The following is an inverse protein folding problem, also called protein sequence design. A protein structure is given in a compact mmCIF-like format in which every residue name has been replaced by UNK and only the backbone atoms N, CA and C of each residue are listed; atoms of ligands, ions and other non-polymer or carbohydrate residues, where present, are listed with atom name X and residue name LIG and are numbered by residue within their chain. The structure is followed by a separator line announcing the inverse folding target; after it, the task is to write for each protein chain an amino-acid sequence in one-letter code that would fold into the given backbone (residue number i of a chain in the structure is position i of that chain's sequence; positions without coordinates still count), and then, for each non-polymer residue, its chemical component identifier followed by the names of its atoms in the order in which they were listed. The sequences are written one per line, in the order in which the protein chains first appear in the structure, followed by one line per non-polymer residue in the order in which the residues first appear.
data_IF_261113401274
#
_entry.id   IF_261113401274
#
_cell.length_a   1.000
_cell.length_b   1.000
_cell.length_c   1.000
_cell.angle_alpha   90.00
_cell.angle_beta   90.00
_cell.angle_gamma   90.00
#
_symmetry.space_group_name_H-M   'P 1'
#
loop_
_entity.id
_entity.type
_entity.pdbx_description
1 polymer ?
#
# COMPACT_ATOMS: atom_id res chain seq x y z
N UNK A 1 -29.92 -1.75 -6.34
CA UNK A 1 -30.56 -2.53 -5.69
C UNK A 1 -29.11 -3.69 -5.44
N UNK A 2 -28.39 -3.79 -5.51
CA UNK A 2 -27.25 -4.85 -5.10
C UNK A 2 -27.82 -6.05 -5.17
N UNK A 3 -27.48 -7.17 -5.98
CA UNK A 3 -27.98 -8.48 -6.53
C UNK A 3 -27.40 -8.99 -5.25
N UNK A 4 -28.09 -9.83 -4.38
CA UNK A 4 -27.67 -10.78 -3.47
C UNK A 4 -26.48 -11.98 -3.59
N UNK A 5 -25.76 -11.69 -4.80
CA UNK A 5 -24.56 -12.54 -4.79
C UNK A 5 -23.19 -12.04 -5.20
N UNK A 6 -23.30 -10.98 -5.84
CA UNK A 6 -21.08 -10.70 -5.88
C UNK A 6 -20.87 -10.29 -4.98
N UNK A 7 -19.28 -10.78 -4.77
CA UNK A 7 -18.21 -10.86 -3.72
C UNK A 7 -17.84 -9.73 -4.15
N UNK A 8 -17.72 -8.33 -3.09
CA UNK A 8 -16.90 -7.26 -2.72
C UNK A 8 -15.15 -7.82 -3.00
N UNK A 9 -14.52 -7.80 -4.30
CA UNK A 9 -13.36 -8.18 -4.49
C UNK A 9 -12.50 -6.70 -4.10
N UNK A 10 -11.35 -7.45 -3.15
CA UNK A 10 -10.17 -6.68 -3.11
C UNK A 10 -8.93 -6.76 -3.64
N UNK A 11 -8.24 -6.14 -3.88
CA UNK A 11 -6.97 -6.12 -4.67
C UNK A 11 -5.84 -5.56 -3.84
N UNK A 12 -5.02 -6.03 -3.53
CA UNK A 12 -4.07 -5.78 -2.26
C UNK A 12 -2.51 -5.63 -3.13
N UNK A 13 -1.75 -4.37 -3.60
CA UNK A 13 -0.90 -4.78 -4.43
C UNK A 13 0.44 -4.35 -3.02
N UNK A 14 1.08 -5.59 -2.93
CA UNK A 14 2.14 -5.67 -1.57
C UNK A 14 3.05 -6.72 -2.53
N UNK A 15 4.41 -6.72 -2.08
CA UNK A 15 5.26 -7.71 -2.42
C UNK A 15 5.58 -9.15 -0.92
N UNK A 16 6.13 -10.14 -0.94
CA UNK A 16 6.25 -11.35 -0.04
C UNK A 16 6.82 -10.55 1.22
N UNK A 17 7.17 -9.34 1.66
CA UNK A 17 7.41 -9.22 3.03
C UNK A 17 6.46 -8.50 3.48
N UNK A 18 5.68 -8.24 3.00
CA UNK A 18 4.15 -7.47 3.03
C UNK A 18 3.22 -8.74 3.81
N UNK A 19 3.00 -9.82 3.39
CA UNK A 19 2.25 -11.11 3.68
C UNK A 19 1.31 -10.63 4.57
N UNK A 20 2.16 -10.40 5.72
CA UNK A 20 1.47 -10.60 6.99
C UNK A 20 0.50 -9.50 7.38
N UNK A 21 1.19 -7.92 6.59
CA UNK A 21 0.65 -6.87 6.77
C UNK A 21 -0.81 -6.96 5.86
N UNK A 22 -1.18 -7.71 4.70
CA UNK A 22 -2.25 -8.24 3.67
C UNK A 22 -3.05 -8.89 4.57
N UNK A 23 -2.95 -9.77 5.48
CA UNK A 23 -3.84 -10.60 6.18
C UNK A 23 -4.21 -9.63 7.57
N UNK A 24 -3.38 -8.52 8.35
CA UNK A 24 -3.80 -7.88 9.13
C UNK A 24 -5.30 -6.85 8.36
N UNK A 25 -4.77 -6.20 7.41
CA UNK A 25 -5.54 -5.53 6.16
C UNK A 25 -7.31 -6.37 5.70
N UNK A 26 -6.55 -7.65 5.64
CA UNK A 26 -8.42 -8.65 5.31
C UNK A 26 -8.74 -8.84 6.67
N UNK A 27 -8.41 -9.64 7.26
CA UNK A 27 -8.84 -9.40 9.21
C UNK A 27 -9.98 -8.14 9.44
N UNK A 28 -9.26 -7.01 9.50
CA UNK A 28 -9.77 -5.92 9.59
C UNK A 28 -10.83 -5.56 8.63
N UNK A 29 -11.30 -6.00 7.60
CA UNK A 29 -12.17 -5.47 6.30
C UNK A 29 -13.28 -6.82 6.82
N UNK A 30 -12.72 -8.23 7.25
CA UNK A 30 -13.63 -9.09 7.66
C UNK A 30 -14.28 -8.92 9.19
N UNK A 31 -13.65 -8.19 9.45
CA UNK A 31 -14.64 -7.82 11.05
C UNK A 31 -15.10 -7.07 11.28
N UNK A 32 -15.56 -5.82 10.20
CA UNK A 32 -16.05 -5.13 10.00
C UNK A 32 -17.21 -5.10 8.82
N UNK A 33 -17.69 -6.03 8.19
CA UNK A 33 -18.54 -6.32 6.97
C UNK A 33 -18.80 -7.99 7.10
N UNK A 34 -20.19 -8.22 6.83
CA UNK A 34 -20.98 -9.24 6.93
C UNK A 34 -20.87 -9.91 4.76
N UNK A 35 -20.63 -8.79 3.97
CA UNK A 35 -20.33 -9.33 3.07
C UNK A 35 -19.65 -10.38 2.03
N UNK A 36 -20.15 -10.83 1.45
CA UNK A 36 -19.15 -11.34 1.04
C UNK A 36 -17.88 -11.25 0.37
N UNK A 37 -16.88 -11.48 0.91
CA UNK A 37 -15.26 -10.71 0.53
C UNK A 37 -14.29 -11.87 -0.55
N UNK A 38 -13.80 -10.92 -1.06
CA UNK A 38 -12.35 -11.89 -1.97
C UNK A 38 -11.60 -10.66 -1.50
N UNK A 39 -10.44 -10.88 -0.94
CA UNK A 39 -9.27 -10.26 -0.80
C UNK A 39 -8.00 -11.32 -1.82
N UNK A 40 -7.46 -10.57 -2.63
CA UNK A 40 -6.67 -11.20 -3.26
C UNK A 40 -5.35 -10.25 -3.71
N UNK A 41 -3.87 -10.87 -2.78
CA UNK A 41 -2.49 -10.16 -2.59
C UNK A 41 -1.96 -10.40 -4.24
N UNK A 42 -1.59 -9.16 -4.96
CA UNK A 42 -0.79 -8.95 -5.77
C UNK A 42 0.67 -9.25 -5.87
N UNK A 43 0.72 -10.43 -5.59
CA UNK A 43 2.25 -10.12 -5.23
C UNK A 43 3.13 -10.89 -6.60
N UNK A 44 4.43 -10.87 -6.99
CA UNK A 44 5.23 -11.47 -7.82
C UNK A 44 4.45 -11.46 -9.67
N UNK A 45 3.34 -10.62 -9.71
CA UNK A 45 2.53 -10.44 -10.64
C UNK A 45 3.98 -10.26 -12.03
N UNK A 46 3.75 -11.01 -13.35
CA UNK A 46 4.41 -10.84 -14.52
C UNK A 46 3.95 -9.80 -15.10
N UNK A 47 5.13 -8.59 -14.49
CA UNK A 47 5.06 -7.50 -15.07
C UNK A 47 6.07 -7.00 -15.73
N UNK A 48 6.04 -6.51 -17.23
CA UNK A 48 7.21 -6.35 -18.40
C UNK A 48 7.97 -5.46 -17.50
N UNK A 49 9.26 -5.34 -17.88
CA UNK A 49 10.46 -4.43 -17.61
C UNK A 49 10.53 -3.04 -18.35
N UNK A 50 10.23 -1.89 -18.34
CA UNK A 50 10.38 -0.84 -19.42
C UNK A 50 11.89 -0.99 -19.91
N UNK A 51 12.07 -0.84 -21.03
CA UNK A 51 13.26 -0.48 -21.55
C UNK A 51 14.17 0.47 -20.61
N UNK A 52 13.57 1.42 -20.98
CA UNK A 52 14.02 2.76 -19.67
C UNK A 52 13.93 2.11 -18.13
N UNK A 53 15.24 2.03 -17.53
CA UNK A 53 15.11 1.62 -15.88
C UNK A 53 14.54 2.63 -15.14
N UNK A 54 14.78 4.42 -15.67
CA UNK A 54 14.06 5.06 -14.82
C UNK A 54 12.50 4.83 -14.77
N UNK A 55 11.87 4.14 -15.48
CA UNK A 55 10.62 4.24 -15.67
C UNK A 55 10.47 2.79 -15.29
N UNK A 56 11.35 2.44 -14.46
CA UNK A 56 10.81 0.72 -13.28
C UNK A 56 10.11 1.42 -12.17
N UNK A 57 9.54 -0.17 -11.99
CA UNK A 57 8.59 -0.25 -10.88
C UNK A 57 9.59 0.47 -9.54
N UNK A 58 8.86 1.48 -9.07
CA UNK A 58 9.67 2.04 -7.25
C UNK A 58 9.37 0.63 -6.26
N UNK A 59 8.77 0.14 -6.16
CA UNK A 59 7.95 -1.04 -5.12
C UNK A 59 8.12 -2.42 -6.15
N UNK A 60 7.91 -3.68 -5.94
CA UNK A 60 7.88 -4.90 -6.64
C UNK A 60 6.27 -4.55 -7.15
N UNK A 61 5.61 -3.88 -6.46
CA UNK A 61 4.25 -3.78 -6.66
C UNK A 61 3.27 -2.64 -7.77
N UNK A 62 4.04 -1.54 -7.97
CA UNK A 62 3.89 -0.23 -8.49
C UNK A 62 2.75 -0.31 -9.11
N UNK A 63 3.41 -1.72 -10.58
CA UNK A 63 2.70 -1.44 -11.59
C UNK A 63 1.02 -2.69 -11.93
N UNK A 64 1.28 -2.89 -10.22
CA UNK A 64 0.08 -4.17 -9.88
C UNK A 64 -1.17 -3.91 -10.34
N UNK A 65 -1.61 -2.41 -9.69
CA UNK A 65 -2.96 -2.55 -9.76
C UNK A 65 -3.23 -1.98 -11.27
N UNK A 66 -2.78 -2.13 -12.42
CA UNK A 66 -3.44 -1.68 -13.61
C UNK A 66 -3.28 -3.42 -14.13
N UNK A 67 -3.15 -4.31 -13.70
CA UNK A 67 -3.34 -5.53 -13.85
C UNK A 67 -4.75 -5.89 -13.37
N UNK A 68 -5.18 -5.33 -12.32
CA UNK A 68 -6.78 -5.22 -11.88
C UNK A 68 -7.94 -6.14 -12.95
N UNK A 69 -8.14 -4.74 -14.06
CA UNK A 69 -9.14 -5.53 -15.11
C UNK A 69 -8.92 -6.80 -15.82
N UNK A 70 -7.80 -6.98 -15.98
CA UNK A 70 -7.27 -8.06 -16.15
C UNK A 70 -7.47 -9.33 -15.43
N UNK A 71 -7.42 -9.35 -14.39
CA UNK A 71 -7.28 -10.42 -13.32
C UNK A 71 -8.80 -10.62 -12.72
N UNK A 72 -9.67 -9.55 -12.79
CA UNK A 72 -10.85 -9.84 -13.04
C UNK A 72 -11.86 -10.11 -13.86
N UNK A 73 -11.20 -10.29 -15.19
CA UNK A 73 -11.67 -11.12 -16.41
C UNK A 73 -12.12 -9.93 -16.95
N UNK A 74 -11.92 -8.30 -17.06
CA UNK A 74 -12.88 -7.49 -17.40
C UNK A 74 -14.70 -7.71 -17.15
N UNK A 75 -14.58 -7.96 -16.24
CA UNK A 75 -15.96 -7.71 -15.43
C UNK A 75 -16.24 -6.95 -13.96
N UNK A 76 -16.93 -6.53 -14.46
CA UNK A 76 -17.66 -5.59 -12.59
C UNK A 76 -17.11 -4.81 -12.40
N UNK A 77 -16.46 -4.70 -11.18
CA UNK A 77 -15.93 -3.83 -10.31
C UNK A 77 -14.81 -4.37 -9.03
N UNK A 78 -13.96 -3.37 -9.06
CA UNK A 78 -12.76 -3.99 -7.97
C UNK A 78 -12.30 -2.89 -7.59
N UNK A 79 -11.66 -3.14 -5.81
CA UNK A 79 -11.21 -2.11 -4.75
C UNK A 79 -9.64 -2.97 -5.38
N UNK A 80 -9.01 -1.31 -5.06
CA UNK A 80 -7.53 -1.55 -5.25
C UNK A 80 -7.11 -1.01 -3.65
N UNK A 81 -6.29 -1.36 -2.80
CA UNK A 81 -5.67 -0.86 -1.45
C UNK A 81 -4.26 -1.38 -1.62
N UNK A 82 -3.08 -0.28 -0.79
CA UNK A 82 -1.99 -0.63 -0.33
C UNK A 82 -2.30 -1.80 0.55
N UNK A 83 -0.84 -2.41 0.65
CA UNK A 83 -0.82 -3.75 2.40
C UNK A 83 -0.68 -2.93 3.44
N UNK A 84 -0.41 -1.69 3.44
CA UNK A 84 -0.20 -1.01 4.45
C UNK A 84 -1.12 -0.30 5.23
N UNK A 85 -2.24 -0.93 5.09
CA UNK A 85 -3.47 -0.15 6.01
C UNK A 85 -4.32 -1.03 6.81
N UNK A 86 -5.68 -0.26 7.39
CA UNK A 86 -6.35 -0.79 8.60
C UNK A 86 -7.51 -0.49 8.21
N UNK A 87 -8.91 -1.20 8.00
CA UNK A 87 -9.81 -0.61 8.40
C UNK A 87 -10.53 -0.78 9.65
N UNK A 88 -11.57 0.36 9.75
CA UNK A 88 -12.60 0.56 10.86
C UNK A 88 -13.82 0.84 10.21
N UNK A 89 -14.15 0.56 9.23
CA UNK A 89 -15.88 0.44 9.01
C UNK A 89 -16.15 -0.71 8.05
N UNK A 90 -17.47 -0.50 7.76
CA UNK A 90 -17.87 -1.64 6.74
C UNK A 90 -17.60 -0.89 5.32
N UNK A 91 -16.77 -2.12 4.57
CA UNK A 91 -15.89 -1.86 3.20
C UNK A 91 -17.22 -1.91 2.15
N UNK A 92 -18.40 -2.15 2.30
CA UNK A 92 -20.01 -1.72 1.80
C UNK A 92 -20.02 -0.06 1.39
N UNK A 93 -19.22 0.28 2.27
CA UNK A 93 -19.52 2.26 2.13
C UNK A 93 -18.76 2.57 1.19
N UNK A 94 -17.25 1.82 1.27
CA UNK A 94 -16.40 2.67 -0.03
C UNK A 94 -17.05 1.42 -1.05
N UNK A 95 -17.07 0.75 -1.87
CA UNK A 95 -17.56 -0.22 -2.41
C UNK A 95 -19.08 0.29 -3.10
N UNK A 96 -20.05 0.69 -2.58
CA UNK A 96 -20.88 1.82 -2.72
C UNK A 96 -20.89 2.97 -3.91
N UNK A 97 -19.82 3.62 -3.33
CA UNK A 97 -19.54 5.37 -4.23
C UNK A 97 -19.65 4.76 -5.41
N UNK A 98 -20.20 5.39 -5.91
CA UNK A 98 -20.94 5.96 -7.47
C UNK A 98 -19.62 6.02 -8.35
N UNK A 99 -19.55 5.58 -9.71
CA UNK A 99 -18.40 6.07 -10.71
C UNK A 99 -18.81 7.57 -11.33
N UNK A 100 -20.29 7.46 -11.18
CA UNK A 100 -20.89 9.01 -11.92
C UNK A 100 -20.28 9.01 -13.24
N UNK A 101 -20.59 8.01 -14.01
CA UNK A 101 -20.02 8.42 -15.53
C UNK A 101 -17.96 7.90 -15.84
N UNK A 102 -17.73 8.15 -14.36
CA UNK A 102 -16.30 7.54 -14.97
C UNK A 102 -15.57 6.27 -14.54
N UNK A 103 -14.94 6.28 -15.02
CA UNK A 103 -13.61 4.51 -15.11
C UNK A 103 -13.55 4.40 -13.78
N UNK A 104 -12.92 5.02 -13.05
CA UNK A 104 -12.09 4.95 -11.61
C UNK A 104 -12.31 5.73 -10.47
N UNK A 105 -12.76 5.75 -9.52
CA UNK A 105 -12.83 6.58 -8.79
C UNK A 105 -11.93 6.41 -7.48
N UNK A 106 -11.22 7.68 -6.63
CA UNK A 106 -10.61 8.13 -6.63
C UNK A 106 -10.32 8.89 -5.11
N UNK A 107 -9.37 9.12 -4.03
CA UNK A 107 -9.17 9.73 -3.09
C UNK A 107 -8.86 11.45 -4.15
N UNK A 108 -9.37 12.76 -3.79
CA UNK A 108 -8.58 13.77 -4.01
C UNK A 108 -7.27 14.12 -3.73
N UNK A 109 -6.20 15.08 -3.66
CA UNK A 109 -5.48 15.38 -3.05
C UNK A 109 -5.49 16.10 -2.13
N UNK A 110 -5.20 15.68 -0.74
CA UNK A 110 -5.15 16.50 0.38
C UNK A 110 -4.69 17.94 0.27
N UNK A 111 -4.40 18.82 0.37
CA UNK A 111 -4.01 20.05 0.42
C UNK A 111 -3.07 19.98 1.36
N UNK A 112 -1.75 20.05 1.70
CA UNK A 112 -0.72 20.64 2.98
C UNK A 112 -1.02 20.61 3.83
N UNK A 113 -2.20 20.55 4.71
CA UNK A 113 -2.54 21.16 6.01
C UNK A 113 -2.82 19.78 7.18
N UNK A 114 -2.64 18.58 6.60
CA UNK A 114 -2.70 17.57 7.47
C UNK A 114 -1.95 16.71 7.47
N UNK A 115 -1.43 16.38 6.66
CA UNK A 115 -0.03 15.20 7.01
C UNK A 115 1.40 16.21 8.35
N UNK A 116 1.12 15.81 9.27
CA UNK A 116 2.12 16.35 10.02
C UNK A 116 3.48 15.81 9.84
N UNK A 117 4.14 14.90 8.59
CA UNK A 117 5.32 14.37 8.30
C UNK A 117 5.78 14.64 7.06
N UNK A 118 6.06 15.86 6.21
CA UNK A 118 6.53 15.91 5.24
C UNK A 118 8.01 15.50 4.94
N UNK A 119 8.26 13.97 4.72
CA UNK A 119 9.51 13.17 4.12
C UNK A 119 9.81 13.52 3.08
N UNK A 120 11.04 14.20 3.43
CA UNK A 120 12.14 14.38 2.15
C UNK A 120 11.68 13.07 1.12
N UNK A 121 11.35 13.43 -0.32
CA UNK A 121 11.09 11.91 -0.62
C UNK A 121 9.87 12.11 -1.61
N UNK A 122 8.93 12.58 -0.61
CA UNK A 122 7.22 12.20 -1.36
C UNK A 122 7.35 13.09 -2.58
N UNK A 123 6.34 13.09 -3.69
CA UNK A 123 6.34 13.56 -4.64
C UNK A 123 5.95 14.60 -4.64
N UNK A 124 6.62 16.01 -4.92
CA UNK A 124 5.62 17.04 -4.69
C UNK A 124 4.69 17.51 -5.82
N UNK A 125 4.63 16.56 -7.26
CA UNK A 125 3.85 16.24 -8.08
C UNK A 125 2.85 15.75 -8.01
N UNK A 126 2.20 14.81 -7.21
CA UNK A 126 1.15 13.53 -6.64
C UNK A 126 0.15 14.45 -7.12
N UNK A 127 -0.80 14.31 -7.98
CA UNK A 127 -1.94 14.83 -8.07
C UNK A 127 -3.17 14.42 -7.89
N UNK A 128 -2.89 12.68 -8.10
CA UNK A 128 -3.91 11.84 -8.35
C UNK A 128 -3.67 10.53 -6.64
N UNK A 129 -4.49 10.51 -5.85
CA UNK A 129 -3.96 9.52 -4.73
C UNK A 129 -5.27 8.12 -5.05
N UNK A 130 -3.68 7.33 -5.47
CA UNK A 130 -4.26 5.86 -5.86
C UNK A 130 -4.01 5.06 -5.28
N UNK A 131 -3.51 5.23 -3.67
CA UNK A 131 -3.70 4.28 -2.65
C UNK A 131 -4.71 3.05 -2.51
N UNK A 132 -6.11 4.00 -2.40
CA UNK A 132 -7.50 3.25 -2.39
C UNK A 132 -7.65 3.86 -3.90
N UNK A 133 -8.33 3.02 -4.58
CA UNK A 133 -9.04 2.96 -5.69
C UNK A 133 -10.07 2.06 -5.97
N UNK A 134 -11.54 2.80 -6.55
CA UNK A 134 -12.59 1.69 -7.38
C UNK A 134 -12.38 1.83 -8.81
N UNK A 135 -12.72 0.45 -9.46
CA UNK A 135 -11.89 0.61 -10.52
C UNK A 135 -13.35 -0.38 -11.53
N UNK A 136 -13.80 0.24 -12.43
CA UNK A 136 -14.93 0.08 -13.37
C UNK A 136 -13.96 -1.25 -14.60
N UNK A 137 -13.93 -2.38 -13.81
CA UNK A 137 -13.19 -3.70 -14.39
C UNK A 137 -13.70 -3.83 -16.12
N UNK A 138 -14.87 -3.77 -16.29
CA UNK A 138 -15.33 -4.12 -17.50
C UNK A 138 -15.50 -2.84 -18.44
N UNK A 139 -14.97 -1.41 -18.09
CA UNK A 139 -14.96 -0.36 -19.29
C UNK A 139 -13.45 0.35 -19.01
N UNK A 140 -12.21 -0.49 -18.21
CA UNK A 140 -11.00 -0.41 -18.51
C UNK A 140 -10.37 -1.36 -19.03
N UNK A 141 -9.77 -0.99 -20.23
CA UNK A 141 -9.41 -1.50 -21.03
C UNK A 141 -8.00 -1.71 -20.93
N UNK A 142 -6.63 -1.69 -19.73
CA UNK A 142 -5.68 -1.74 -19.68
C UNK A 142 -5.23 -2.49 -19.72
N UNK A 143 -3.92 -3.20 -20.07
CA UNK A 143 -3.19 -4.06 -20.62
C UNK A 143 -1.78 -3.63 -19.61
N UNK A 144 -0.96 -4.00 -18.62
CA UNK A 144 0.17 -3.95 -18.43
C UNK A 144 0.97 -3.93 -19.20
N UNK A 145 1.14 -4.50 -20.48
CA UNK A 145 1.77 -4.53 -21.52
C UNK A 145 1.75 -3.25 -22.68
N UNK A 146 0.96 -2.67 -22.82
CA UNK A 146 0.48 -1.87 -23.25
C UNK A 146 0.56 -0.68 -22.31
N UNK A 147 0.64 -0.23 -21.51
CA UNK A 147 1.32 0.51 -20.63
C UNK A 147 2.83 0.86 -20.64
N UNK A 148 3.60 -0.36 -20.04
CA UNK A 148 4.88 0.01 -20.60
C UNK A 148 5.30 0.28 -21.68
N UNK A 149 4.50 -0.74 -23.01
CA UNK A 149 5.00 -0.04 -24.33
C UNK A 149 4.84 1.60 -24.24
N UNK A 150 3.91 2.42 -23.77
CA UNK A 150 3.41 3.42 -23.99
C UNK A 150 4.45 4.44 -23.38
N UNK A 151 5.36 3.82 -22.25
CA UNK A 151 6.72 3.89 -21.63
C UNK A 151 7.33 4.34 -22.47
N UNK A 152 8.09 2.87 -23.03
CA UNK A 152 9.33 2.52 -23.96
C UNK A 152 9.18 3.43 -25.10
N UNK A 153 7.91 3.78 -25.85
CA UNK A 153 7.69 5.08 -26.75
C UNK A 153 7.26 6.63 -26.46
N UNK A 154 7.92 6.59 -25.21
CA UNK A 154 8.04 8.04 -25.07
C UNK A 154 6.69 8.78 -24.80
N UNK A 155 5.27 8.30 -24.62
CA UNK A 155 4.08 8.90 -24.68
C UNK A 155 4.03 9.55 -23.48
N UNK A 156 4.60 8.86 -21.94
CA UNK A 156 4.98 9.49 -20.52
C UNK A 156 5.74 8.84 -20.20
N UNK A 157 5.84 9.12 -18.40
CA UNK A 157 7.33 8.35 -18.00
C UNK A 157 6.38 7.79 -16.85
N UNK A 158 6.97 7.22 -16.36
CA UNK A 158 6.66 6.22 -14.83
C UNK A 158 5.55 7.59 -13.94
N UNK A 159 6.64 9.48 -13.42
CA UNK A 159 5.83 9.73 -13.00
C UNK A 159 4.25 10.08 -13.31
N UNK A 160 4.09 10.52 -14.54
CA UNK A 160 2.77 10.64 -15.63
C UNK A 160 2.01 9.45 -15.51
N UNK A 161 2.48 7.97 -15.37
CA UNK A 161 1.31 7.10 -15.08
C UNK A 161 0.88 7.21 -13.71
N UNK A 162 1.98 6.86 -13.08
CA UNK A 162 1.65 6.81 -11.13
C UNK A 162 1.03 7.61 -10.30
N UNK A 163 1.12 9.00 -10.84
CA UNK A 163 0.77 10.27 -9.90
C UNK A 163 -0.27 11.11 -10.81
N UNK A 164 -0.53 11.22 -11.98
CA UNK A 164 -1.09 11.96 -12.72
C UNK A 164 -2.53 10.94 -13.45
N UNK A 165 -2.39 9.19 -13.39
CA UNK A 165 -2.77 8.89 -14.36
C UNK A 165 -3.04 9.08 -15.78
N UNK A 166 -2.04 9.14 -16.45
CA UNK A 166 -2.48 10.22 -17.71
C UNK A 166 -2.75 9.34 -18.97
N UNK A 167 -3.12 8.05 -18.67
CA UNK A 167 -3.69 6.83 -19.82
C UNK A 167 -5.23 7.03 -19.42
N UNK A 168 -5.75 8.23 -18.61
CA UNK A 168 -7.41 9.07 -18.54
C UNK A 168 -7.46 9.70 -18.56
N UNK A 169 -8.31 10.25 -19.64
CA UNK A 169 -9.33 11.46 -19.76
C UNK A 169 -9.59 11.66 -18.46
N UNK A 170 -9.70 13.20 -18.23
CA UNK A 170 -10.02 13.26 -16.77
C UNK A 170 -11.82 12.86 -16.55
N UNK A 171 -12.88 13.32 -17.36
CA UNK A 171 -13.76 12.48 -17.13
C UNK A 171 -14.11 11.15 -16.99
N UNK A 172 -12.60 10.65 -17.00
CA UNK A 172 -12.78 8.87 -16.83
C UNK A 172 -12.62 8.81 -15.04
N UNK A 173 -11.95 10.16 -14.22
CA UNK A 173 -11.57 10.06 -12.87
C UNK A 173 -12.80 10.54 -12.26
N UNK A 174 -12.85 9.68 -11.51
CA UNK A 174 -14.06 10.57 -10.31
C UNK A 174 -13.32 10.56 -8.72
N UNK A 175 -13.55 11.90 -8.32
CA UNK A 175 -12.57 12.16 -6.72
C UNK A 175 -13.71 11.76 -5.91
N UNK A 176 -14.21 11.28 -6.02
CA UNK A 176 -15.64 10.21 -5.04
C UNK A 176 -15.36 10.02 -3.52
N UNK A 177 -13.75 9.47 -3.20
CA UNK A 177 -13.40 8.79 -1.84
C UNK A 177 -13.13 9.65 -1.46
N UNK A 178 -14.14 9.82 -0.28
CA UNK A 178 -13.73 10.90 0.93
C UNK A 178 -12.13 10.04 1.46
N UNK A 179 -11.93 11.34 2.09
CA UNK A 179 -10.69 11.48 3.28
C UNK A 179 -10.36 10.27 3.98
N UNK A 180 -11.41 10.05 4.77
CA UNK A 180 -11.46 9.31 5.85
C UNK A 180 -11.57 7.34 5.24
N UNK A 181 -11.85 7.38 4.04
CA UNK A 181 -11.60 5.90 3.45
C UNK A 181 -9.45 5.97 2.85
N UNK A 182 -9.29 7.12 2.89
CA UNK A 182 -7.75 6.82 3.14
C UNK A 182 -6.77 8.00 3.80
N UNK A 183 -7.11 7.67 5.47
CA UNK A 183 -6.38 8.60 6.23
C UNK A 183 -4.94 8.95 6.15
N UNK A 184 -4.23 9.25 5.79
CA UNK A 184 -2.82 9.25 5.73
C UNK A 184 -2.30 9.56 7.35
N UNK A 185 -1.66 8.52 7.83
CA UNK A 185 -0.58 8.67 9.21
C UNK A 185 -1.38 9.45 9.86
N UNK A 186 -2.66 9.18 9.75
CA UNK A 186 -4.35 10.34 11.06
C UNK A 186 -5.15 9.32 11.07
N UNK A 187 -5.55 9.33 12.68
CA UNK A 187 -6.67 8.33 12.66
C UNK A 187 -7.62 9.26 13.81
N UNK A 188 -8.97 9.32 13.58
CA UNK A 188 -10.03 10.21 14.59
C UNK A 188 -11.02 9.03 14.62
N UNK A 189 -12.15 9.35 15.03
CA UNK A 189 -13.57 9.10 15.43
C UNK A 189 -13.51 8.72 13.98
N UNK A 190 -13.90 9.53 12.75
CA UNK A 190 -14.41 9.40 11.79
C UNK A 190 -13.51 8.21 10.74
N UNK A 191 -11.84 8.02 11.03
CA UNK A 191 -11.51 7.47 10.19
C UNK A 191 -11.34 6.37 9.81
N UNK A 192 -11.88 5.50 8.65
CA UNK A 192 -13.05 4.62 8.15
C UNK A 192 -11.66 3.68 7.70
N UNK A 193 -10.81 4.19 7.19
CA UNK A 193 -9.08 3.67 6.94
C UNK A 193 -8.19 4.04 7.16
N UNK A 194 -6.89 3.52 8.29
CA UNK A 194 -5.79 4.30 8.22
C UNK A 194 -4.69 3.76 7.45
N UNK A 195 -3.55 4.52 6.88
CA UNK A 195 -2.93 4.32 5.94
C UNK A 195 -1.71 4.75 6.12
N UNK A 196 -0.88 3.78 6.75
CA UNK A 196 0.81 4.04 7.28
C UNK A 196 1.63 4.32 6.39
N UNK A 197 1.63 5.48 5.27
CA UNK A 197 2.28 5.91 4.25
C UNK A 197 3.81 5.77 4.63
N UNK A 198 4.01 6.29 6.01
CA UNK A 198 5.73 6.16 6.44
C UNK A 198 6.37 4.76 6.48
N UNK A 199 7.13 4.41 5.35
CA UNK A 199 7.37 3.49 5.07
C UNK A 199 8.53 3.22 6.58
N UNK A 200 9.45 4.67 7.23
CA UNK A 200 10.28 4.41 8.21
C UNK A 200 9.36 4.41 9.52
N UNK A 201 8.18 4.52 9.46
CA UNK A 201 7.74 4.12 11.23
C UNK A 201 6.63 3.50 10.65
N UNK A 202 6.52 2.67 10.05
CA UNK A 202 5.91 1.50 9.88
C UNK A 202 5.34 0.94 11.28
N UNK A 203 4.55 0.28 11.77
CA UNK A 203 4.40 0.08 13.08
C UNK A 203 5.37 -1.78 13.23
N UNK A 204 5.04 -2.43 11.92
CA UNK A 204 5.89 -3.56 12.04
C UNK A 204 7.28 -3.64 11.68
N UNK A 205 8.09 -2.10 11.38
CA UNK A 205 9.16 -1.74 11.51
C UNK A 205 10.05 -1.04 12.03
N UNK A 206 9.13 -0.44 12.60
CA UNK A 206 9.29 0.56 13.97
C UNK A 206 8.34 0.67 15.13
N UNK A 207 9.21 1.27 16.20
CA UNK A 207 8.82 0.83 17.32
C UNK A 207 8.69 2.51 18.23
N UNK A 208 7.17 2.80 18.73
CA UNK A 208 7.04 3.95 18.47
C UNK A 208 5.65 5.02 17.58
N UNK A 209 5.27 4.07 16.11
CA UNK A 209 4.37 4.76 15.51
C UNK A 209 3.12 5.33 16.70
N UNK A 210 2.64 6.12 15.85
CA UNK A 210 1.80 7.20 17.08
C UNK A 210 0.52 6.22 16.58
N UNK A 211 0.46 5.32 15.64
CA UNK A 211 -1.06 4.92 15.95
C UNK A 211 -0.73 3.00 15.72
N UNK A 212 0.34 2.80 16.58
CA UNK A 212 1.02 1.67 16.35
C UNK A 212 -0.24 0.39 16.87
N UNK A 213 -0.77 0.82 17.95
CA UNK A 213 -1.40 -0.07 19.12
C UNK A 213 -2.54 -0.08 18.00
N UNK A 214 -3.68 0.66 17.35
CA UNK A 214 -4.54 -0.23 16.01
C UNK A 214 -4.18 -1.18 16.02
N UNK A 215 -2.63 -1.13 15.03
CA UNK A 215 -1.93 -2.81 14.49
C UNK A 215 -2.13 -3.89 15.33
N UNK A 216 -1.60 -3.17 16.31
CA UNK A 216 -1.49 -4.47 17.30
C UNK A 216 -2.23 -5.27 17.79
N UNK A 217 -3.65 -3.87 18.21
CA UNK A 217 -4.93 -4.73 18.61
C UNK A 217 -5.33 -5.87 17.75
N UNK A 218 -5.12 -5.11 16.26
CA UNK A 218 -6.19 -6.12 15.34
C UNK A 218 -5.11 -7.67 15.20
N UNK A 219 -3.79 -7.31 15.34
CA UNK A 219 -2.68 -8.68 15.41
C UNK A 219 -3.55 -9.42 16.79
N UNK A 220 -3.56 -8.97 17.82
CA UNK A 220 -3.99 -9.68 19.26
C UNK A 220 -5.56 -10.54 18.83
N UNK A 221 -6.62 -9.76 17.74
CA UNK A 221 -7.30 -10.44 17.66
C UNK A 221 -7.47 -11.35 16.86
N UNK A 222 -6.42 -11.65 15.93
CA UNK A 222 -5.96 -12.54 14.96
C UNK A 222 -5.30 -13.80 15.85
N UNK A 223 -4.78 -13.45 16.89
CA UNK A 223 -4.19 -14.64 17.47
C UNK A 223 -4.94 -15.10 18.35
N UNK A 224 -5.61 -14.23 18.89
CA UNK A 224 -7.02 -15.03 19.38
C UNK A 224 -8.17 -15.45 19.55
N UNK A 225 -8.59 -15.14 17.50
CA UNK A 225 -9.39 -16.17 16.81
C UNK A 225 -9.34 -17.04 16.33
N UNK A 226 -7.76 -17.69 16.24
CA UNK A 226 -6.88 -18.32 15.46
C UNK A 226 -6.40 -17.96 14.11
N UNK A 227 -6.84 -17.04 13.43
CA UNK A 227 -6.84 -16.46 12.32
C UNK A 227 -5.67 -16.16 11.71
N UNK A 228 -4.41 -16.28 12.74
CA UNK A 228 -2.80 -15.73 12.48
C UNK A 228 -2.24 -16.73 13.63
N UNK A 229 -1.33 -17.69 13.24
CA UNK A 229 -0.40 -18.78 14.29
C UNK A 229 0.69 -17.82 15.10
N UNK A 230 0.69 -18.19 16.15
CA UNK A 230 2.40 -17.54 16.60
C UNK A 230 3.15 -17.92 15.80
N UNK A 231 2.98 -19.06 15.40
CA UNK A 231 4.70 -19.54 14.30
C UNK A 231 4.38 -18.45 12.72
N UNK A 232 3.74 -18.18 12.68
CA UNK A 232 3.71 -17.67 11.52
C UNK A 232 4.14 -16.10 11.53
N UNK A 233 3.38 -15.54 12.50
CA UNK A 233 4.32 -13.96 12.98
C UNK A 233 5.95 -14.34 13.73
N UNK A 234 6.25 -15.11 13.97
CA UNK A 234 7.59 -15.57 14.58
C UNK A 234 8.53 -15.69 12.72
N UNK A 235 7.65 -16.75 12.14
CA UNK A 235 8.44 -17.50 11.10
C UNK A 235 8.91 -15.59 10.36
N UNK A 236 7.71 -14.74 10.16
CA UNK A 236 8.30 -13.34 8.90
C UNK A 236 9.40 -12.68 9.65
N UNK A 237 9.29 -12.45 11.71
CA UNK A 237 10.26 -11.90 12.23
C UNK A 237 11.65 -12.68 11.81
N UNK A 238 11.70 -14.05 11.85
CA UNK A 238 13.08 -14.82 11.31
C UNK A 238 13.49 -14.43 9.79
N UNK A 239 12.50 -13.71 9.02
CA UNK A 239 12.97 -13.55 7.07
C UNK A 239 13.63 -12.24 7.90
N UNK A 240 13.18 -11.72 8.23
CA UNK A 240 13.68 -10.34 8.99
C UNK A 240 12.66 -9.25 8.44
N UNK A 241 11.54 -9.49 7.85
CA UNK A 241 10.28 -8.70 7.44
C UNK A 241 10.05 -7.84 8.47
N UNK A 242 10.16 -8.22 10.23
CA UNK A 242 9.16 -7.76 10.91
C UNK A 242 10.16 -7.33 12.04
N UNK A 243 10.31 -6.34 12.83
CA UNK A 243 10.90 -6.09 13.92
C UNK A 243 10.79 -7.25 14.95
N UNK A 244 12.11 -7.56 15.75
CA UNK A 244 11.82 -8.54 16.84
C UNK A 244 11.08 -8.45 17.43
N UNK A 245 11.18 -7.09 18.31
CA UNK A 245 10.54 -6.38 19.34
C UNK A 245 9.28 -6.21 19.23
N UNK A 246 8.74 -6.43 17.76
CA UNK A 246 7.36 -6.78 17.64
C UNK A 246 6.11 -7.24 18.24
N UNK A 247 6.59 -8.64 19.00
CA UNK A 247 6.03 -9.67 19.74
C UNK A 247 6.05 -9.05 21.40
N UNK A 248 6.47 -7.97 21.55
CA UNK A 248 6.26 -7.12 22.72
C UNK A 248 5.31 -6.37 23.10
N UNK A 249 5.49 -5.40 21.63
CA UNK A 249 4.35 -4.80 21.93
C UNK A 249 2.57 -5.14 21.52
N UNK A 250 3.05 -6.29 20.61
CA UNK A 250 1.41 -6.97 20.84
C UNK A 250 1.15 -7.32 21.52
N UNK A 251 2.17 -8.44 22.76
CA UNK A 251 2.23 -8.84 24.28
C UNK A 251 1.68 -7.86 25.25
N UNK A 252 2.29 -6.70 25.19
CA UNK A 252 2.57 -5.95 26.49
C UNK A 252 2.45 -4.66 26.11
N UNK A 253 2.27 -4.45 25.25
CA UNK A 253 2.05 -2.71 24.67
C UNK A 253 0.98 -1.72 25.14
N UNK A 254 -0.46 -2.49 24.91
CA UNK A 254 -1.45 -2.37 25.27
C UNK A 254 -1.25 -2.04 27.09
N UNK A 255 -0.75 -2.47 28.00
CA UNK A 255 -0.16 -3.03 29.08
C UNK A 255 0.76 -1.53 29.73
N UNK A 256 1.17 -0.82 28.91
CA UNK A 256 2.18 -0.21 29.03
C UNK A 256 1.60 1.48 29.36
N UNK A 257 1.68 2.18 30.40
CA UNK A 257 1.10 3.46 31.12
C UNK A 257 1.60 4.34 30.14
N UNK A 258 0.97 5.41 29.87
CA UNK A 258 1.80 6.58 28.87
C UNK A 258 2.76 7.17 29.05
N UNK A 259 3.29 7.73 30.56
CA UNK A 259 3.97 8.41 30.88
C UNK A 259 5.52 7.61 30.78
N UNK A 260 4.95 5.92 30.58
CA UNK A 260 6.14 4.86 30.31
C UNK A 260 6.40 4.34 28.86
N UNK A 261 5.46 5.16 28.15
CA UNK A 261 5.50 4.88 26.74
C UNK A 261 6.69 4.47 25.82
N UNK A 262 7.40 6.39 25.78
CA UNK A 262 8.55 6.59 25.22
C UNK A 262 9.65 5.54 25.70
N UNK A 263 9.91 5.20 27.17
CA UNK A 263 10.89 4.36 27.35
C UNK A 263 10.92 3.04 27.04
N UNK A 264 9.45 2.71 27.07
CA UNK A 264 9.72 1.01 26.17
C UNK A 264 9.70 1.10 24.87
N UNK A 265 9.26 1.86 23.93
CA UNK A 265 9.66 2.28 22.66
C UNK A 265 11.35 2.41 22.14
N UNK A 266 11.85 2.93 23.26
CA UNK A 266 13.44 3.10 22.65
C UNK A 266 13.92 1.63 23.08
N UNK A 267 13.69 1.33 24.35
CA UNK A 267 13.83 0.04 24.73
C UNK A 267 13.82 -1.07 23.38
N UNK A 268 12.45 -0.91 22.53
CA UNK A 268 12.27 -1.92 22.10
C UNK A 268 13.28 -1.43 20.65
N UNK A 269 13.36 -0.20 20.45
CA UNK A 269 14.28 0.25 19.57
C UNK A 269 15.91 0.01 19.30
N UNK A 270 16.09 0.24 20.70
CA UNK A 270 17.39 -0.77 21.33
C UNK A 270 17.53 -2.16 20.85
N UNK A 271 16.70 -2.89 21.29
CA UNK A 271 16.90 -4.60 20.73
C UNK A 271 16.75 -4.89 19.68
N UNK A 272 15.76 -4.29 18.86
CA UNK A 272 16.02 -4.33 17.32
C UNK A 272 17.27 -3.69 16.55
N UNK A 273 17.59 -2.77 16.92
CA UNK A 273 19.21 -2.61 16.62
C UNK A 273 20.01 -3.57 17.13
N UNK A 274 20.10 -3.95 18.78
CA UNK A 274 20.85 -4.86 18.64
C UNK A 274 20.98 -6.31 18.32
N UNK A 275 19.59 -6.63 17.56
CA UNK A 275 19.28 -7.85 17.01
C UNK A 275 19.66 -7.83 15.74
N UNK A 276 20.44 -6.61 14.77
CA UNK A 276 20.69 -6.43 13.64
C UNK A 276 19.91 -6.28 12.52
N UNK A 277 18.36 -6.05 13.04
CA UNK A 277 17.01 -5.44 12.13
C UNK A 277 17.12 -4.66 11.51
N UNK A 278 16.99 -4.26 10.48
CA UNK A 278 17.11 -3.56 9.25
C UNK A 278 15.94 -3.65 8.25
N UNK A 279 15.26 -2.67 8.93
CA UNK A 279 13.57 -2.21 8.07
C UNK A 279 13.92 -2.04 6.86
N UNK A 280 12.66 -2.58 6.03
CA UNK A 280 12.53 -2.88 4.13
C UNK A 280 13.98 -3.18 3.80
N UNK A 281 14.53 -4.22 4.11
CA UNK A 281 15.72 -4.07 3.53
C UNK A 281 15.38 -4.66 2.42
N UNK A 282 14.43 -5.85 1.66
CA UNK A 282 14.92 -6.01 0.46
C UNK A 282 14.04 -4.78 -0.32
N UNK A 283 13.38 -3.46 -0.01
CA UNK A 283 13.25 -2.02 -0.72
C UNK A 283 14.77 -1.47 -0.62
N UNK A 284 15.63 -1.58 0.36
CA UNK A 284 16.31 -0.73 0.10
C UNK A 284 17.49 -1.50 -1.16
N UNK A 285 17.51 -2.81 -0.93
CA UNK A 285 17.97 -3.70 -2.36
C UNK A 285 17.73 -3.67 -3.47
N UNK A 286 16.23 -3.80 -3.95
CA UNK A 286 15.93 -3.07 -4.92
C UNK A 286 15.81 -1.60 -5.29
N UNK A 287 15.98 -0.78 -4.58
CA UNK A 287 16.39 0.51 -4.54
C UNK A 287 17.49 0.70 -5.35
N UNK A 288 18.55 0.04 -4.66
CA UNK A 288 20.02 0.09 -5.23
C UNK A 288 20.24 -0.99 -6.20
N UNK A 289 19.64 -1.70 -6.56
CA UNK A 289 19.29 -2.88 -8.07
C UNK A 289 19.13 -1.52 -9.70
N UNK A 290 18.00 -0.97 -8.71
CA UNK A 290 17.44 -0.04 -10.10
C UNK A 290 18.56 1.28 -10.21
N UNK A 291 19.18 1.55 -8.83
CA UNK A 291 20.02 2.87 -9.51
C UNK A 291 21.12 2.05 -10.26
N UNK A 292 21.22 1.48 -10.09
CA UNK A 292 22.70 0.02 -11.18
C UNK A 292 22.43 -0.02 -12.37
N UNK A 293 20.79 -0.18 -12.66
CA UNK A 293 20.30 -0.55 -14.10
C UNK A 293 20.02 0.71 -14.81
N UNK A 294 20.11 1.74 -13.91
CA UNK A 294 19.95 3.29 -14.30
C UNK A 294 21.15 3.92 -14.86
N UNK A 295 22.41 3.43 -14.06
CA UNK A 295 23.57 3.75 -14.07
C UNK A 295 23.82 3.39 -15.59
N UNK A 296 23.98 1.74 -15.68
CA UNK A 296 24.49 1.45 -16.49
C UNK A 296 24.24 1.60 -17.95
N UNK A 297 22.16 2.18 -17.68
CA UNK A 297 21.35 2.68 -19.20
C UNK A 297 21.79 3.83 -20.03
N UNK A 298 22.55 4.79 -18.63
CA UNK A 298 22.92 6.11 -19.27
C UNK A 298 24.76 5.94 -19.81
N UNK A 299 24.92 5.30 -19.09
CA UNK A 299 26.28 5.15 -19.96
C UNK A 299 26.40 4.37 -21.41
N UNK A 300 25.40 3.09 -21.47
CA UNK A 300 25.20 2.61 -22.87
C UNK A 300 24.52 3.69 -24.08
N UNK A 301 24.09 4.75 -23.17
CA UNK A 301 23.01 5.33 -24.00
C UNK A 301 23.61 7.01 -24.13
N UNK A 302 24.92 7.00 -23.74
CA UNK A 302 25.15 8.69 -23.67
C UNK A 302 24.45 9.51 -23.05
N UNK A 303 23.72 8.70 -21.97
CA UNK A 303 22.90 9.91 -21.02
C UNK A 303 23.82 10.83 -19.66
N UNK A 304 23.60 12.17 -19.78
CA UNK A 304 23.83 12.20 -18.52
C UNK A 304 23.24 12.33 -17.52
N UNK A 305 23.15 11.74 -16.12
CA UNK A 305 22.40 11.84 -15.03
C UNK A 305 21.93 13.13 -15.19
N UNK A 306 20.47 13.67 -15.02
CA UNK A 306 19.83 14.65 -14.34
C UNK A 306 19.84 14.23 -13.17
N UNK A 307 20.65 15.19 -12.04
CA UNK A 307 21.36 14.89 -10.89
C UNK A 307 19.46 15.20 -10.02
N UNK A 308 19.47 14.57 -8.61
CA UNK A 308 18.99 14.02 -8.11
C UNK A 308 18.13 12.79 -8.05
N UNK A 309 19.07 11.98 -6.98
CA UNK A 309 18.78 10.56 -6.03
C UNK A 309 17.75 10.80 -5.03
#
# INVERSE_FOLDING_TARGET
MMGDGEAIRVYVGADRSQLLAVSVLEHSIKRHTNAKLQVIPMVDLPVPKPLDPRNGQRTGFSFSRFCIPRLAGYKGKAIYMDADMLVFRDIRELWQIPFDGAKVVIQREVKHQETTTRKEGAPSKRIKQCAVMLLDCERLNWTIESLVSGMDDGKYDYEQLMYQLCVLDEADVNYGIPFEWNSLEHADADTRLLHYTDVYTQPWTYAGNPFGDRWFAEVRLMLQDGSLRGSDLRREIELGYFRPSLVRDIRFGHLVPGFLRRGFDLYNRGADKAAGFIAHKAVYEAKKERGRAIQEYLERTGGTSAGGV
#
